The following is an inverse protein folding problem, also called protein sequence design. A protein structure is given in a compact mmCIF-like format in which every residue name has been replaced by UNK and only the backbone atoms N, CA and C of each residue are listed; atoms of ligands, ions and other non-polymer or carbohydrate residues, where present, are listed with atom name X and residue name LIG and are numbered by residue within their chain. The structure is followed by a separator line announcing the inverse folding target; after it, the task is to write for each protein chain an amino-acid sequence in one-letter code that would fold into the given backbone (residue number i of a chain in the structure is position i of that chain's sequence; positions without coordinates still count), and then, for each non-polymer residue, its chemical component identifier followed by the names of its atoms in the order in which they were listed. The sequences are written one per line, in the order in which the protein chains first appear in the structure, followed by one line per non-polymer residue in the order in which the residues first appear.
data_IF_896074773476
#
_entry.id   IF_896074773476
#
_cell.length_a   1.000
_cell.length_b   1.000
_cell.length_c   1.000
_cell.angle_alpha   90.00
_cell.angle_beta   90.00
_cell.angle_gamma   90.00
#
_symmetry.space_group_name_H-M   'P 1'
#
loop_
_entity.id
_entity.type
_entity.pdbx_description
1 polymer ?
#
# COMPACT_ATOMS: atom_id res chain seq x y z
N UNK A 1 16.07 -20.82 3.08
CA UNK A 1 15.17 -19.57 2.71
C UNK A 1 14.29 -18.89 1.89
N UNK A 2 13.07 -18.94 2.71
CA UNK A 2 12.13 -18.05 3.29
C UNK A 2 11.17 -17.39 2.55
N UNK A 3 9.94 -18.17 2.43
CA UNK A 3 9.18 -17.31 1.18
C UNK A 3 8.79 -15.94 1.80
N UNK A 4 8.69 -15.83 2.97
CA UNK A 4 8.40 -14.66 3.84
C UNK A 4 9.13 -13.57 3.49
N UNK A 5 10.24 -13.29 3.58
CA UNK A 5 11.45 -12.44 3.56
C UNK A 5 11.39 -11.85 2.19
N UNK A 6 11.05 -12.70 0.96
CA UNK A 6 10.59 -12.27 -0.41
C UNK A 6 9.17 -11.46 -0.59
N UNK A 7 8.15 -11.84 0.53
CA UNK A 7 6.95 -11.19 0.02
C UNK A 7 7.01 -9.74 1.14
N UNK A 8 8.12 -9.67 1.89
CA UNK A 8 7.64 -8.37 2.37
C UNK A 8 8.76 -7.21 2.02
N UNK A 9 9.96 -7.83 0.91
CA UNK A 9 10.87 -7.31 0.12
C UNK A 9 9.70 -6.74 -0.88
N UNK A 10 8.95 -7.49 -1.37
CA UNK A 10 8.39 -6.97 -2.27
C UNK A 10 7.04 -5.78 -1.96
N UNK A 11 6.96 -6.18 -0.75
CA UNK A 11 5.43 -5.24 0.05
C UNK A 11 6.02 -3.74 -0.08
N UNK A 12 7.57 -4.16 0.85
CA UNK A 12 8.19 -2.43 1.16
C UNK A 12 8.76 -2.04 -0.47
N UNK A 13 8.84 -2.56 -1.49
CA UNK A 13 9.39 -2.03 -3.14
C UNK A 13 8.07 -1.28 -3.23
N UNK A 14 6.93 -1.60 -3.22
CA UNK A 14 5.84 -1.29 -4.11
C UNK A 14 5.34 0.42 -2.72
N UNK A 15 5.63 -0.25 -1.36
CA UNK A 15 5.55 1.33 -0.19
C UNK A 15 6.15 2.38 -0.91
N UNK A 16 7.65 2.09 -1.03
CA UNK A 16 8.19 3.15 -1.18
C UNK A 16 7.93 3.93 -3.07
N UNK A 17 7.51 2.97 -3.14
CA UNK A 17 6.54 4.20 -5.36
C UNK A 17 5.41 4.66 -4.32
N UNK A 18 5.06 4.46 -3.37
CA UNK A 18 3.27 5.13 -3.32
C UNK A 18 3.77 6.80 -2.92
N UNK A 19 2.65 7.28 -2.90
CA UNK A 19 2.23 8.68 -2.38
C UNK A 19 2.39 9.04 -0.74
N UNK A 20 2.94 9.63 -0.57
CA UNK A 20 3.25 9.55 1.20
C UNK A 20 1.72 9.76 1.95
N UNK A 21 0.73 10.01 1.46
CA UNK A 21 -0.71 9.93 1.91
C UNK A 21 -1.33 8.50 2.07
N UNK A 22 -1.27 7.89 0.59
CA UNK A 22 -1.26 6.44 0.65
C UNK A 22 -0.67 5.73 1.56
N UNK A 23 1.15 5.59 1.19
CA UNK A 23 1.31 5.00 2.24
C UNK A 23 1.31 5.12 3.45
N UNK A 24 1.24 6.15 3.81
CA UNK A 24 0.77 6.35 5.32
C UNK A 24 -0.40 6.10 6.27
N UNK A 25 -1.63 5.90 5.29
CA UNK A 25 -2.73 5.09 5.00
C UNK A 25 -2.45 3.14 5.30
N UNK A 26 -1.47 2.88 4.74
CA UNK A 26 -1.23 1.60 3.97
C UNK A 26 -0.43 0.89 4.91
N UNK A 27 0.95 1.66 5.60
CA UNK A 27 1.59 1.55 6.45
C UNK A 27 1.05 1.44 7.89
N UNK A 28 -0.04 2.33 7.98
CA UNK A 28 -0.91 2.18 9.08
C UNK A 28 -1.89 0.75 9.77
N UNK A 29 -2.24 -0.05 8.34
CA UNK A 29 -2.76 -1.57 8.09
C UNK A 29 -1.58 -2.94 8.35
N UNK A 30 -0.35 -2.29 8.16
CA UNK A 30 0.77 -3.20 8.43
C UNK A 30 0.32 -5.27 7.66
N UNK A 31 0.05 -4.57 6.29
CA UNK A 31 -0.48 -5.08 5.54
C UNK A 31 1.00 -6.42 4.92
N UNK A 32 1.03 -7.54 5.28
CA UNK A 32 1.95 -8.69 4.67
C UNK A 32 1.64 -9.42 3.50
N UNK A 33 0.37 -9.42 3.10
CA UNK A 33 0.15 -9.62 1.86
C UNK A 33 -0.16 -8.82 0.15
N UNK A 34 1.16 -8.65 -0.48
CA UNK A 34 1.04 -8.35 -1.69
C UNK A 34 -0.43 -7.58 -2.14
N UNK A 35 -1.05 -8.73 -2.52
CA UNK A 35 -2.46 -8.43 -3.44
C UNK A 35 -2.80 -7.48 -2.02
N UNK A 36 -3.38 -7.60 -0.94
CA UNK A 36 -4.26 -7.11 0.14
C UNK A 36 -3.45 -5.28 -0.22
N UNK A 37 -2.26 -5.15 -0.33
CA UNK A 37 -1.55 -3.87 -0.37
C UNK A 37 -1.97 -3.24 -1.08
N UNK A 38 -1.98 -3.83 -2.69
CA UNK A 38 -2.54 -3.42 -4.33
C UNK A 38 -3.62 -3.41 -3.98
N UNK A 39 -4.63 -4.11 -3.53
CA UNK A 39 -5.88 -3.41 -3.21
C UNK A 39 -6.31 -2.41 -2.44
N UNK A 40 -5.72 -2.65 -1.53
CA UNK A 40 -5.78 -1.52 -0.56
C UNK A 40 -5.27 0.44 -0.85
N UNK A 41 -4.00 0.24 -1.46
CA UNK A 41 -3.32 1.70 -1.95
C UNK A 41 -4.48 2.01 -3.45
N UNK A 42 -5.06 1.12 -4.08
CA UNK A 42 -5.88 1.43 -5.26
C UNK A 42 -7.19 2.49 -4.62
N UNK A 43 -7.86 1.70 -3.86
CA UNK A 43 -8.61 2.12 -2.62
C UNK A 43 -8.55 3.54 -2.18
N UNK A 44 -7.77 3.65 -1.71
CA UNK A 44 -7.22 4.93 -1.05
C UNK A 44 -6.46 5.88 -2.23
N UNK A 45 -6.06 5.55 -3.39
CA UNK A 45 -5.89 6.66 -4.09
C UNK A 45 -7.41 7.34 -4.62
N UNK A 46 -8.02 6.17 -5.19
CA UNK A 46 -9.65 6.65 -5.36
C UNK A 46 -9.70 8.10 -4.61
N UNK A 47 -10.04 7.09 -3.09
CA UNK A 47 -10.86 7.55 -1.96
C UNK A 47 -10.15 9.07 -1.81
N UNK A 48 -8.99 9.46 -1.70
CA UNK A 48 -8.26 10.80 -2.15
C UNK A 48 -8.78 11.58 -2.75
N UNK A 49 -8.66 10.96 -4.39
CA UNK A 49 -9.33 11.70 -5.70
C UNK A 49 -10.47 11.80 -5.42
N UNK A 50 -11.81 11.29 -4.36
CA UNK A 50 -12.82 11.39 -4.70
C UNK A 50 -13.55 12.78 -3.42
N UNK A 51 -12.52 12.94 -2.54
CA UNK A 51 -12.46 14.32 -1.48
C UNK A 51 -11.95 15.74 -2.25
N UNK A 52 -10.85 15.40 -3.17
CA UNK A 52 -10.71 16.84 -4.00
C UNK A 52 -11.89 17.65 -5.14
N UNK A 53 -12.59 16.82 -4.77
CA UNK A 53 -14.10 17.56 -5.59
C UNK A 53 -15.46 18.04 -5.28
N UNK A 54 -15.13 18.83 -3.60
CA UNK A 54 -15.70 19.92 -3.29
C UNK A 54 -15.06 21.36 -2.99
#
# INVERSE_FOLDING_TARGET
YNTLEAKDDKCVKFESGLRPDIKHMIGFSQIRDFATLVNKSRICDDDGRAKVNY
#
